data_IF_585174403553
#
_entry.id   IF_585174403553
#
_cell.length_a   1.000
_cell.length_b   1.000
_cell.length_c   1.000
_cell.angle_alpha   90.00
_cell.angle_beta   90.00
_cell.angle_gamma   90.00
#
_symmetry.space_group_name_H-M   'P 1'
#
loop_
_entity.id
_entity.type
_entity.pdbx_description
1 polymer ?
#
# COMPACT_ATOMS: atom_id res chain seq x y z
N UNK A 1 -7.61 29.98 -6.00
CA UNK A 1 -7.84 28.35 -5.22
C UNK A 1 -6.28 27.77 -6.21
N UNK A 2 -5.68 27.25 -4.88
CA UNK A 2 -4.17 26.42 -5.25
C UNK A 2 -4.16 25.25 -4.65
N UNK A 3 -3.83 23.97 -5.28
CA UNK A 3 -3.17 24.11 -6.60
C UNK A 3 -4.30 24.24 -8.00
N UNK A 4 -3.70 25.01 -8.88
CA UNK A 4 -4.29 25.03 -9.96
C UNK A 4 -5.00 23.65 -11.08
N UNK A 5 -5.71 23.82 -11.67
CA UNK A 5 -6.19 22.84 -12.45
C UNK A 5 -5.05 22.38 -13.21
N UNK A 6 -4.84 21.07 -13.15
CA UNK A 6 -3.30 20.47 -14.26
C UNK A 6 -2.36 20.59 -13.25
N UNK A 7 -2.18 21.22 -12.20
CA UNK A 7 -0.79 22.11 -12.13
C UNK A 7 0.54 20.06 -11.80
N UNK A 8 1.16 20.93 -12.03
CA UNK A 8 2.62 19.39 -11.73
C UNK A 8 3.10 20.37 -10.61
N UNK A 9 3.39 19.11 -9.18
CA UNK A 9 3.84 19.70 -7.99
C UNK A 9 5.39 19.07 -7.81
N UNK A 10 5.90 19.79 -7.50
CA UNK A 10 7.28 19.04 -6.97
C UNK A 10 7.28 18.81 -5.00
N UNK A 11 6.15 18.88 -4.95
CA UNK A 11 6.22 18.22 -3.16
C UNK A 11 5.00 17.49 -2.93
N UNK A 12 5.06 16.45 -2.22
CA UNK A 12 4.15 15.97 -1.26
C UNK A 12 3.30 16.57 -0.51
N UNK A 13 3.44 17.43 0.19
CA UNK A 13 2.90 17.96 0.64
C UNK A 13 2.43 19.61 0.04
N UNK A 14 1.25 19.75 -0.42
CA UNK A 14 0.89 21.10 -1.35
C UNK A 14 0.41 21.67 -0.27
N UNK A 15 0.18 23.52 -0.63
CA UNK A 15 -0.69 23.73 0.31
C UNK A 15 -1.97 23.82 -0.36
N UNK A 16 -3.20 23.87 -0.10
CA UNK A 16 -4.58 23.87 -0.62
C UNK A 16 -5.00 25.30 -0.05
N UNK A 17 -5.55 26.37 -1.17
CA UNK A 17 -6.29 27.40 -0.44
C UNK A 17 -7.40 27.40 -1.82
N UNK A 18 -8.39 28.36 -1.10
CA UNK A 18 -10.17 28.70 -1.91
C UNK A 18 -10.50 29.89 -1.30
N UNK A 19 -11.30 30.82 -1.98
CA UNK A 19 -11.96 32.14 -1.76
C UNK A 19 -13.28 31.31 -1.32
N UNK A 20 -13.80 32.03 -0.03
CA UNK A 20 -14.94 32.52 0.06
C UNK A 20 -16.16 32.57 -0.61
N UNK A 21 -17.27 31.90 -0.83
CA UNK A 21 -18.39 32.54 -1.93
C UNK A 21 -18.22 33.65 -1.80
N UNK A 22 -18.42 34.23 -3.43
CA UNK A 22 -19.05 35.86 -3.27
C UNK A 22 -19.95 35.66 -5.07
N UNK A 23 -21.15 36.05 -4.61
CA UNK A 23 -21.74 36.69 -3.18
C UNK A 23 -22.08 35.90 -2.24
N UNK A 24 -22.09 36.50 -1.17
CA UNK A 24 -22.73 35.21 0.10
C UNK A 24 -23.77 35.12 0.13
N UNK A 25 -24.29 33.93 0.65
CA UNK A 25 -25.25 33.64 0.51
C UNK A 25 -26.42 34.25 1.12
N UNK A 26 -27.71 35.47 0.88
CA UNK A 26 -28.51 36.46 1.06
C UNK A 26 -29.24 35.63 2.16
N UNK A 27 -29.67 34.44 2.37
CA UNK A 27 -31.15 33.62 3.49
C UNK A 27 -30.29 33.06 3.84
N UNK A 28 -29.12 32.56 4.44
CA UNK A 28 -28.66 31.76 5.70
C UNK A 28 -27.20 32.02 5.76
N UNK A 29 -26.54 32.45 6.96
CA UNK A 29 -25.52 32.41 7.10
C UNK A 29 -24.53 31.54 6.36
N UNK A 30 -23.38 31.69 6.06
CA UNK A 30 -22.30 31.03 5.67
C UNK A 30 -21.66 30.00 6.99
N UNK A 31 -21.59 29.07 7.10
CA UNK A 31 -21.20 28.37 8.17
C UNK A 31 -20.49 27.55 8.54
N UNK A 32 -19.33 26.48 7.24
CA UNK A 32 -18.59 25.94 7.24
C UNK A 32 -17.70 24.96 6.06
N UNK A 33 -16.93 24.91 5.81
CA UNK A 33 -16.34 23.77 4.73
C UNK A 33 -16.25 22.64 4.59
N UNK A 34 -16.21 21.69 3.94
CA UNK A 34 -15.80 20.36 3.84
C UNK A 34 -14.81 20.29 2.51
N UNK A 35 -13.73 20.17 3.14
CA UNK A 35 -12.43 20.00 2.08
C UNK A 35 -12.23 18.70 1.72
N UNK A 36 -12.31 18.18 0.41
CA UNK A 36 -12.21 17.00 -0.53
C UNK A 36 -10.96 16.68 -0.77
N UNK A 37 -10.25 15.27 -0.85
CA UNK A 37 -9.07 15.17 -1.15
C UNK A 37 -9.54 13.48 -1.66
N UNK A 38 -9.37 13.13 -3.07
CA UNK A 38 -9.38 12.34 -3.94
C UNK A 38 -10.91 11.37 -3.60
N UNK A 39 -11.90 12.65 -3.72
CA UNK A 39 -13.06 12.26 -3.56
C UNK A 39 -13.69 11.99 -2.09
N UNK A 40 -12.80 11.81 -1.18
CA UNK A 40 -12.81 11.38 0.27
C UNK A 40 -12.59 12.90 1.10
N UNK A 41 -13.87 13.25 2.19
CA UNK A 41 -13.44 14.09 3.00
C UNK A 41 -12.16 13.88 3.67
N UNK A 42 -11.06 14.97 3.64
CA UNK A 42 -9.80 15.25 4.15
C UNK A 42 -10.09 15.72 5.41
N UNK A 43 -10.54 16.84 5.26
CA UNK A 43 -10.78 18.42 6.58
C UNK A 43 -12.50 18.20 6.36
N UNK A 44 -12.91 18.12 7.62
CA UNK A 44 -14.72 18.23 8.15
C UNK A 44 -15.08 19.55 8.69
N UNK A 45 -15.95 20.18 8.02
CA UNK A 45 -16.53 21.49 9.12
C UNK A 45 -15.46 22.41 9.75
N UNK A 46 -14.87 22.84 8.81
CA UNK A 46 -13.49 24.54 8.88
C UNK A 46 -14.62 25.46 8.94
N UNK A 47 -15.04 25.95 9.93
CA UNK A 47 -15.51 27.38 10.42
C UNK A 47 -15.32 28.67 8.99
N UNK A 48 -16.01 28.92 8.88
CA UNK A 48 -16.08 30.37 7.99
C UNK A 48 -15.45 31.32 9.25
N UNK A 49 -15.56 30.97 10.13
CA UNK A 49 -15.04 32.18 11.57
C UNK A 49 -13.39 31.82 11.99
N UNK A 50 -13.05 30.71 11.29
CA UNK A 50 -11.71 30.39 11.42
C UNK A 50 -10.76 31.53 10.64
N UNK A 51 -9.82 31.73 11.79
CA UNK A 51 -8.42 32.17 12.03
C UNK A 51 -7.15 31.41 11.85
N UNK A 52 -6.95 30.47 12.61
CA UNK A 52 -5.97 29.21 12.56
C UNK A 52 -6.17 27.99 13.65
N UNK A 53 -6.18 27.02 12.90
CA UNK A 53 -6.26 25.53 13.84
C UNK A 53 -5.78 24.63 13.36
N UNK A 54 -5.02 23.94 14.39
CA UNK A 54 -3.76 23.32 13.99
C UNK A 54 -4.57 21.54 14.64
N UNK A 55 -4.44 20.76 13.48
CA UNK A 55 -5.09 19.46 13.67
C UNK A 55 -3.74 18.75 13.50
N UNK A 56 -4.28 17.33 13.87
CA UNK A 56 -2.97 16.52 13.49
C UNK A 56 -2.46 15.90 12.12
N UNK A 57 -3.36 15.88 11.40
CA UNK A 57 -2.93 16.00 9.99
C UNK A 57 -2.84 17.44 8.81
N UNK A 58 -2.88 18.23 9.30
CA UNK A 58 -3.16 19.58 8.89
C UNK A 58 -3.27 20.87 9.78
N UNK A 59 -3.18 21.99 9.30
CA UNK A 59 -3.08 23.04 9.63
C UNK A 59 -4.18 23.99 8.08
N UNK A 60 -5.13 24.46 9.38
CA UNK A 60 -6.18 25.25 8.50
C UNK A 60 -6.14 26.30 9.27
N UNK A 61 -5.82 27.79 7.78
CA UNK A 61 -6.22 28.79 8.48
C UNK A 61 -7.32 29.52 7.58
N UNK A 62 -7.60 31.10 7.81
CA UNK A 62 -8.20 31.80 6.86
C UNK A 62 -8.35 33.20 7.05
N UNK A 63 -7.86 33.78 5.86
CA UNK A 63 -7.05 35.69 5.86
C UNK A 63 -7.75 36.20 5.15
N UNK A 64 -8.71 36.99 5.01
CA UNK A 64 -9.36 38.16 3.88
C UNK A 64 -10.23 37.25 3.04
N UNK A 65 -10.55 36.52 3.17
CA UNK A 65 -11.37 35.94 3.20
C UNK A 65 -10.80 34.28 1.92
N UNK A 66 -10.22 34.19 2.41
CA UNK A 66 -8.79 33.34 1.71
C UNK A 66 -8.67 31.99 2.88
N UNK A 67 -9.09 30.38 2.39
CA UNK A 67 -8.88 29.39 3.34
C UNK A 67 -7.92 28.99 2.86
N UNK A 68 -6.86 28.67 3.79
CA UNK A 68 -5.86 28.07 3.65
C UNK A 68 -5.76 26.46 4.40
N UNK A 69 -5.27 25.49 3.57
CA UNK A 69 -4.70 24.02 4.66
C UNK A 69 -3.87 23.35 4.03
N UNK A 70 -2.74 23.45 4.84
CA UNK A 70 -1.21 23.10 4.99
C UNK A 70 -1.46 21.53 5.44
N UNK A 71 -0.84 20.35 4.71
CA UNK A 71 -0.48 18.91 5.08
C UNK A 71 0.36 18.84 5.68
N UNK A 72 0.04 17.77 6.94
CA UNK A 72 1.71 17.77 7.79
C UNK A 72 1.79 16.01 7.28
N UNK A 73 0.95 15.16 6.58
CA UNK A 73 1.50 14.16 5.82
C UNK A 73 1.91 14.32 4.65
N UNK A 74 2.70 13.47 4.16
CA UNK A 74 3.13 13.47 2.23
C UNK A 74 1.55 12.48 1.65
N UNK A 75 1.84 13.12 0.30
CA UNK A 75 0.80 12.44 -0.64
C UNK A 75 1.58 11.51 -1.19
N UNK A 76 0.76 10.76 -2.10
CA UNK A 76 1.92 9.81 -3.03
C UNK A 76 2.05 10.58 -3.95
N UNK A 77 3.00 9.80 -4.96
CA UNK A 77 3.27 10.54 -6.08
C UNK A 77 1.67 10.13 -6.82
N UNK A 78 1.96 10.97 -8.14
CA UNK A 78 0.88 10.40 -9.33
C UNK A 78 -0.17 11.68 -9.18
N UNK A 79 -1.28 11.82 -9.67
CA UNK A 79 -2.49 12.20 -9.99
C UNK A 79 -3.20 12.39 -8.55
N UNK A 80 -3.77 13.47 -8.34
CA UNK A 80 -4.70 13.97 -6.98
C UNK A 80 -5.76 14.47 -7.24
N UNK A 81 -7.16 14.63 -6.96
CA UNK A 81 -7.78 15.44 -7.12
C UNK A 81 -7.92 16.13 -5.64
N UNK A 82 -8.81 17.61 -5.90
CA UNK A 82 -9.49 18.33 -4.57
C UNK A 82 -10.69 19.13 -4.90
N UNK A 83 -11.36 19.09 -3.73
CA UNK A 83 -12.92 20.11 -4.32
C UNK A 83 -13.42 20.19 -2.66
N UNK A 84 -14.05 21.42 -2.62
CA UNK A 84 -14.79 22.27 -1.57
C UNK A 84 -15.87 22.31 -1.58
N UNK A 85 -16.38 21.85 -0.60
CA UNK A 85 -18.05 22.01 -0.19
C UNK A 85 -18.42 22.86 0.70
N UNK A 86 -18.69 23.97 0.26
CA UNK A 86 -19.42 25.60 1.39
C UNK A 86 -20.75 25.15 1.94
N UNK A 87 -21.00 24.97 3.32
CA UNK A 87 -22.27 24.55 4.01
C UNK A 87 -23.01 26.12 4.88
N UNK A 88 -24.16 26.90 4.10
CA UNK A 88 -24.84 27.50 5.44
C UNK A 88 -25.47 27.02 6.67
N UNK A 89 -25.52 27.26 7.89
CA UNK A 89 -25.94 27.28 8.87
C UNK A 89 -27.83 26.21 8.91
N UNK A 90 -28.35 26.79 7.71
CA UNK A 90 -29.10 25.78 7.53
C UNK A 90 -28.98 24.26 6.42
N UNK A 91 -27.96 23.96 6.65
CA UNK A 91 -27.48 22.94 5.82
C UNK A 91 -27.75 22.84 4.36
N UNK A 92 -27.84 24.14 3.61
CA UNK A 92 -28.13 24.32 2.36
C UNK A 92 -25.96 24.20 1.54
N UNK A 93 -25.86 23.03 0.48
CA UNK A 93 -24.63 22.96 0.47
C UNK A 93 -24.35 23.69 -0.72
N UNK A 94 -23.15 24.16 -1.46
CA UNK A 94 -22.88 24.49 -3.21
C UNK A 94 -21.01 23.80 -3.03
N UNK A 95 -21.12 23.20 -4.00
CA UNK A 95 -19.54 22.23 -3.77
C UNK A 95 -18.62 23.34 -5.23
N UNK A 96 -17.38 23.31 -4.78
CA UNK A 96 -16.46 23.85 -6.01
C UNK A 96 -16.46 23.06 -7.47
N UNK A 97 -15.93 23.40 -8.47
CA UNK A 97 -15.35 22.53 -9.33
C UNK A 97 -14.08 21.38 -8.77
N UNK A 98 -14.49 20.20 -9.09
CA UNK A 98 -13.06 19.30 -8.94
C UNK A 98 -12.00 19.76 -9.99
N UNK A 99 -10.65 20.02 -9.15
CA UNK A 99 -9.54 19.65 -9.49
C UNK A 99 -9.03 18.80 -9.33
N UNK A 100 -7.68 18.73 -10.62
CA UNK A 100 -6.94 17.89 -10.60
C UNK A 100 -5.41 18.33 -10.68
N UNK A 101 -4.38 17.59 -10.13
CA UNK A 101 -3.12 17.71 -10.22
C UNK A 101 -2.18 16.92 -9.73
N UNK A 102 -0.69 16.95 -10.61
CA UNK A 102 0.28 15.59 -10.10
C UNK A 102 1.14 16.24 -9.26
N UNK A 103 1.58 15.42 -8.41
CA UNK A 103 2.26 14.76 -7.48
C UNK A 103 3.63 14.64 -8.15
N UNK A 104 4.82 14.96 -8.59
CA UNK A 104 6.14 14.28 -8.48
C UNK A 104 7.12 15.29 -7.75
N UNK A 105 7.63 14.50 -6.50
CA UNK A 105 8.42 14.91 -5.57
C UNK A 105 10.05 14.82 -6.11
N UNK A 106 10.32 13.30 -6.94
CA UNK A 106 11.40 12.59 -7.42
C UNK A 106 12.49 13.47 -8.30
N UNK A 107 13.45 13.98 -8.22
CA UNK A 107 14.40 14.85 -9.07
C UNK A 107 14.99 13.56 -10.43
N UNK A 108 14.95 14.17 -11.37
CA UNK A 108 15.33 13.50 -12.66
C UNK A 108 16.84 12.77 -12.12
N UNK A 109 16.88 11.63 -12.70
CA UNK A 109 18.22 11.39 -13.39
C UNK A 109 19.42 11.74 -13.82
N UNK A 110 20.63 11.76 -13.86
CA UNK A 110 21.28 12.17 -15.12
C UNK A 110 22.40 11.04 -15.19
N UNK A 111 22.76 10.44 -16.28
CA UNK A 111 23.95 9.60 -16.45
C UNK A 111 24.70 9.63 -17.40
N UNK A 112 26.20 9.87 -17.18
CA UNK A 112 27.42 9.87 -18.66
C UNK A 112 27.84 8.26 -18.45
N UNK A 113 27.74 8.28 -20.03
CA UNK A 113 27.92 7.23 -20.34
C UNK A 113 29.28 6.41 -20.94
N UNK A 114 29.46 8.00 -21.82
CA UNK A 114 30.48 8.02 -22.46
C UNK A 114 31.30 9.20 -22.58
N UNK A 115 32.25 9.44 -22.88
CA UNK A 115 33.05 10.07 -23.18
C UNK A 115 34.22 10.43 -23.70
N UNK A 116 34.23 10.90 -25.48
CA UNK A 116 35.11 10.63 -26.38
C UNK A 116 35.50 9.01 -26.69
N UNK A 117 36.63 8.30 -26.49
CA UNK A 117 36.94 6.84 -26.51
C UNK A 117 36.43 6.30 -25.15
N UNK A 118 36.47 6.87 -23.86
CA UNK A 118 36.05 5.90 -23.27
C UNK A 118 34.59 5.90 -22.28
N UNK A 119 34.02 4.62 -22.44
CA UNK A 119 33.19 4.22 -21.78
C UNK A 119 32.98 4.45 -20.16
N UNK A 120 31.65 4.77 -19.78
CA UNK A 120 31.38 5.27 -18.50
C UNK A 120 30.37 4.21 -17.75
N UNK A 121 29.72 4.79 -16.75
CA UNK A 121 28.63 4.47 -16.11
C UNK A 121 27.91 4.76 -14.71
N UNK A 122 28.35 6.38 -14.63
CA UNK A 122 28.47 7.18 -14.18
C UNK A 122 27.00 7.78 -13.50
N UNK A 123 26.02 7.46 -13.00
CA UNK A 123 24.63 8.09 -12.37
C UNK A 123 23.91 8.81 -11.06
N UNK A 124 23.35 9.83 -11.36
CA UNK A 124 22.84 10.53 -9.96
C UNK A 124 21.99 9.37 -9.30
N UNK A 125 21.02 8.87 -10.03
CA UNK A 125 20.34 7.48 -9.75
C UNK A 125 20.90 6.60 -8.57
N UNK A 126 22.53 6.20 -8.53
CA UNK A 126 23.22 4.82 -8.04
C UNK A 126 24.58 6.09 -7.27
N UNK A 127 24.63 6.85 -6.52
CA UNK A 127 25.87 7.67 -6.25
C UNK A 127 27.03 7.09 -6.16
N UNK A 128 26.88 5.54 -5.98
CA UNK A 128 28.22 5.03 -5.49
C UNK A 128 28.92 4.59 -7.00
N UNK A 129 27.99 4.74 -8.16
CA UNK A 129 28.56 4.67 -9.60
C UNK A 129 29.40 5.84 -9.89
N UNK A 130 29.68 7.36 -9.43
CA UNK A 130 30.39 8.15 -9.05
C UNK A 130 31.35 8.25 -8.36
N UNK A 131 32.98 8.00 -9.01
CA UNK A 131 33.78 8.23 -8.54
C UNK A 131 34.20 9.06 -7.45
N UNK A 132 35.13 9.07 -6.40
CA UNK A 132 35.19 10.35 -5.77
C UNK A 132 35.81 11.38 -6.42
N UNK A 133 36.11 12.48 -6.07
CA UNK A 133 36.18 13.83 -6.88
C UNK A 133 37.86 13.44 -7.47
N UNK A 134 38.72 13.01 -7.16
CA UNK A 134 40.33 12.78 -7.17
C UNK A 134 40.10 11.91 -8.21
N UNK A 135 39.89 11.07 -8.89
CA UNK A 135 39.54 9.94 -9.70
C UNK A 135 38.63 10.66 -10.69
N UNK A 136 37.66 11.74 -11.37
CA UNK A 136 37.13 12.45 -12.21
C UNK A 136 37.62 13.37 -13.38
N UNK A 137 39.50 12.81 -13.19
CA UNK A 137 39.99 13.83 -14.38
C UNK A 137 40.06 12.33 -15.61
N UNK A 138 39.35 13.45 -16.57
CA UNK A 138 39.43 11.82 -17.69
C UNK A 138 40.47 12.27 -18.79
N UNK A 139 40.97 11.71 -19.91
CA UNK A 139 41.88 12.47 -20.75
C UNK A 139 41.47 12.16 -21.94
N UNK A 140 40.75 12.47 -22.76
CA UNK A 140 40.39 12.99 -24.09
C UNK A 140 41.38 12.93 -25.28
N UNK A 141 40.88 12.26 -26.15
CA UNK A 141 41.94 11.88 -27.48
C UNK A 141 41.56 12.83 -28.64
N UNK A 142 40.32 13.63 -28.97
CA UNK A 142 40.41 14.86 -30.06
C UNK A 142 40.12 15.92 -29.08
N UNK A 143 40.57 17.61 -30.23
CA UNK A 143 40.36 18.53 -29.60
C UNK A 143 38.56 18.76 -29.51
N UNK A 144 37.86 17.88 -29.67
CA UNK A 144 35.93 18.06 -30.48
C UNK A 144 35.74 16.87 -29.54
N UNK A 145 35.68 16.40 -28.41
CA UNK A 145 35.28 15.24 -28.05
C UNK A 145 33.91 15.14 -28.07
N UNK A 146 33.30 14.26 -28.30
CA UNK A 146 31.67 13.41 -27.94
C UNK A 146 31.56 13.28 -26.25
N UNK A 147 30.40 13.90 -25.75
CA UNK A 147 30.05 13.01 -24.32
C UNK A 147 28.34 12.87 -24.61
N UNK A 148 28.13 11.45 -24.12
CA UNK A 148 26.97 10.90 -23.97
C UNK A 148 26.11 10.97 -22.55
N UNK A 149 25.01 10.77 -22.56
CA UNK A 149 24.66 9.97 -21.36
C UNK A 149 22.77 9.76 -21.80
N UNK A 150 22.30 9.83 -20.73
CA UNK A 150 20.76 9.43 -20.65
C UNK A 150 20.50 10.75 -19.39
N UNK A 151 19.17 11.09 -19.58
CA UNK A 151 18.47 11.70 -18.54
C UNK A 151 17.26 11.38 -18.72
N UNK A 152 16.01 11.74 -17.52
CA UNK A 152 14.76 11.43 -17.72
C UNK A 152 13.87 12.29 -18.75
N UNK A 153 13.28 11.81 -19.46
CA UNK A 153 12.53 11.92 -20.63
C UNK A 153 12.20 13.53 -20.29
N UNK A 154 11.70 14.41 -21.22
CA UNK A 154 11.21 15.78 -20.68
C UNK A 154 12.05 16.81 -20.14
N UNK A 155 13.07 16.19 -19.77
CA UNK A 155 14.07 16.88 -18.54
C UNK A 155 14.68 17.91 -19.20
N UNK A 156 14.67 19.13 -18.81
CA UNK A 156 15.21 20.48 -19.37
C UNK A 156 16.42 20.39 -18.85
N UNK A 157 17.43 20.39 -19.76
CA UNK A 157 18.93 19.34 -19.54
C UNK A 157 19.95 20.57 -19.93
N UNK A 158 21.09 20.65 -19.22
CA UNK A 158 22.20 21.75 -19.43
C UNK A 158 23.48 21.22 -19.59
N UNK A 159 24.16 21.45 -20.22
CA UNK A 159 25.78 20.74 -20.16
C UNK A 159 26.76 22.78 -20.21
N UNK A 160 27.82 22.41 -18.61
CA UNK A 160 28.79 23.87 -19.16
C UNK A 160 29.81 23.64 -19.06
N UNK A 161 31.01 23.61 -19.77
CA UNK A 161 32.27 23.42 -19.91
C UNK A 161 32.56 24.55 -19.43
N UNK A 162 33.52 24.88 -18.61
CA UNK A 162 34.13 25.99 -17.95
C UNK A 162 35.51 26.02 -18.20
N UNK A 163 36.15 27.00 -19.18
CA UNK A 163 37.23 27.23 -19.21
C UNK A 163 38.26 27.73 -17.98
N UNK A 164 39.18 27.28 -17.84
CA UNK A 164 40.96 27.27 -17.23
C UNK A 164 41.19 29.04 -16.93
N UNK A 165 41.14 29.44 -15.58
CA UNK A 165 41.83 31.13 -16.05
C UNK A 165 42.45 31.43 -16.32
N UNK A 166 42.24 32.49 -16.83
CA UNK A 166 44.15 33.25 -17.45
C UNK A 166 44.21 32.76 -18.72
N UNK A 167 43.62 32.04 -19.65
CA UNK A 167 43.60 31.55 -20.98
C UNK A 167 42.71 32.64 -21.73
N UNK A 168 43.68 33.59 -22.84
CA UNK A 168 42.75 33.93 -23.63
C UNK A 168 42.34 33.67 -24.83
N UNK A 169 41.32 33.49 -25.12
CA UNK A 169 40.51 32.66 -26.42
C UNK A 169 39.64 31.33 -25.91
N UNK A 170 39.79 31.10 -24.28
CA UNK A 170 38.65 29.99 -24.30
C UNK A 170 37.48 30.53 -23.51
N UNK A 171 36.75 29.80 -24.44
CA UNK A 171 35.10 30.75 -24.46
C UNK A 171 34.48 29.19 -23.80
N UNK A 172 33.65 29.55 -22.39
CA UNK A 172 32.57 28.73 -21.94
C UNK A 172 31.74 28.38 -22.67
N UNK A 173 31.77 27.31 -23.13
CA UNK A 173 30.62 26.12 -23.86
C UNK A 173 29.64 25.76 -23.47
N UNK A 174 28.22 26.10 -23.59
CA UNK A 174 26.91 25.80 -22.77
C UNK A 174 26.14 24.97 -23.93
N UNK A 175 25.31 23.90 -23.51
CA UNK A 175 24.30 23.09 -24.56
C UNK A 175 23.21 22.92 -23.04
N UNK A 176 22.39 23.04 -23.98
CA UNK A 176 21.10 23.45 -23.34
C UNK A 176 19.97 22.82 -24.15
N UNK A 177 19.28 22.23 -23.76
CA UNK A 177 17.84 21.36 -24.49
C UNK A 177 16.64 20.58 -23.58
N UNK A 178 15.59 20.03 -24.70
CA UNK A 178 14.69 19.22 -23.50
C UNK A 178 14.63 17.95 -24.26
N UNK A 179 15.00 17.26 -23.39
CA UNK A 179 15.77 15.55 -23.87
C UNK A 179 14.18 14.95 -23.99
N UNK A 180 13.56 14.79 -25.14
CA UNK A 180 12.23 14.00 -25.35
C UNK A 180 12.75 12.58 -24.98
N UNK A 181 13.19 12.30 -25.51
CA UNK A 181 13.77 11.11 -25.49
C UNK A 181 14.96 9.98 -24.30
N UNK A 182 15.15 11.25 -23.95
CA UNK A 182 15.36 10.55 -22.43
C UNK A 182 17.04 10.34 -22.91
N UNK A 183 17.54 10.09 -23.90
CA UNK A 183 19.20 9.81 -24.29
C UNK A 183 19.89 11.73 -24.90
N UNK A 184 20.67 11.84 -24.41
CA UNK A 184 21.66 13.14 -25.20
C UNK A 184 23.18 12.67 -25.31
N UNK A 185 23.28 13.48 -26.45
CA UNK A 185 24.58 13.46 -27.16
C UNK A 185 25.42 15.22 -28.01
N UNK A 186 26.25 15.71 -26.69
CA UNK A 186 26.86 17.10 -27.56
C UNK A 186 28.33 16.69 -27.75
N UNK A 187 28.87 17.89 -28.18
CA UNK A 187 30.01 17.96 -28.45
C UNK A 187 30.53 19.14 -28.13
N UNK A 188 32.12 19.06 -27.59
CA UNK A 188 32.62 20.44 -27.30
C UNK A 188 33.75 20.42 -28.19
N UNK A 189 33.89 21.77 -28.69
CA UNK A 189 34.65 22.31 -29.53
C UNK A 189 36.34 22.82 -29.15
N UNK A 190 37.14 22.85 -30.28
CA UNK A 190 38.38 23.63 -29.69
C UNK A 190 39.14 23.55 -28.14
N UNK A 191 39.42 22.71 -27.66
CA UNK A 191 40.20 22.09 -26.37
C UNK A 191 41.52 22.73 -26.81
N UNK A 192 42.11 23.14 -25.80
CA UNK A 192 43.18 23.52 -25.79
C UNK A 192 44.08 22.30 -25.15
N UNK A 193 45.56 22.11 -25.67
CA UNK A 193 45.86 21.21 -25.28
C UNK A 193 46.60 21.02 -23.62
N UNK A 194 46.72 20.23 -22.75
CA UNK A 194 47.35 20.77 -21.12
C UNK A 194 46.60 21.61 -20.95
N UNK A 195 45.21 21.36 -20.65
CA UNK A 195 44.49 22.38 -19.99
C UNK A 195 43.35 21.60 -19.61
N UNK A 196 42.73 21.88 -17.97
CA UNK A 196 41.68 20.80 -17.32
C UNK A 196 40.39 22.05 -17.39
N UNK A 197 39.45 21.16 -18.16
CA UNK A 197 38.36 21.98 -17.92
C UNK A 197 37.28 21.53 -16.85
N UNK A 198 36.19 21.96 -16.52
CA UNK A 198 35.26 21.75 -15.77
C UNK A 198 34.09 21.81 -16.35
N UNK A 199 33.69 20.52 -16.28
CA UNK A 199 32.20 20.06 -16.64
C UNK A 199 31.04 20.05 -15.69
N UNK A 200 29.95 20.59 -15.85
CA UNK A 200 28.53 21.36 -14.95
C UNK A 200 27.24 20.48 -15.77
N UNK A 201 26.66 19.92 -15.21
CA UNK A 201 25.56 19.55 -15.87
C UNK A 201 24.41 19.27 -14.98
N UNK A 202 23.37 19.85 -15.31
CA UNK A 202 22.11 19.94 -14.56
C UNK A 202 20.69 19.44 -15.29
N UNK A 203 20.01 18.97 -14.89
CA UNK A 203 18.42 18.73 -14.82
C UNK A 203 17.33 19.41 -14.36
N UNK A 204 16.37 19.69 -15.03
CA UNK A 204 15.08 20.14 -14.38
C UNK A 204 13.68 19.50 -15.17
N UNK A 205 12.74 18.41 -14.25
CA UNK A 205 11.29 17.77 -14.79
C UNK A 205 10.74 18.82 -15.06
N UNK A 206 9.57 18.49 -15.69
CA UNK A 206 8.44 19.21 -15.98
C UNK A 206 7.63 19.83 -14.73
N UNK A 207 8.02 18.74 -13.29
CA UNK A 207 7.45 19.31 -12.25
C UNK A 207 8.24 20.25 -11.33
N UNK A 208 9.52 20.59 -11.78
CA UNK A 208 10.87 21.09 -11.22
C UNK A 208 11.46 20.83 -10.25
N UNK A 209 11.21 19.91 -10.25
CA UNK A 209 12.97 18.98 -9.40
C UNK A 209 13.88 18.93 -10.12
N UNK A 210 14.95 19.64 -9.63
CA UNK A 210 16.22 19.47 -10.61
C UNK A 210 17.64 18.43 -9.54
N UNK A 211 18.15 18.34 -10.69
CA UNK A 211 19.14 17.49 -10.58
C UNK A 211 20.47 18.10 -10.60
N UNK A 212 21.70 18.14 -10.21
CA UNK A 212 22.69 18.61 -10.16
C UNK A 212 23.63 17.47 -10.31
N UNK A 213 24.75 16.94 -11.52
CA UNK A 213 25.82 15.99 -11.24
C UNK A 213 27.11 16.34 -10.97
N UNK A 214 27.80 15.27 -10.25
CA UNK A 214 28.94 16.16 -9.79
C UNK A 214 30.00 16.52 -10.29
N UNK A 215 30.58 17.50 -10.71
CA UNK A 215 31.82 18.00 -11.60
C UNK A 215 32.34 17.21 -11.43
N UNK A 216 33.35 16.89 -12.92
CA UNK A 216 34.33 16.20 -13.26
C UNK A 216 35.09 16.88 -14.29
N UNK A 217 36.14 16.75 -14.99
CA UNK A 217 37.18 17.18 -15.50
C UNK A 217 37.95 16.48 -16.64
N UNK A 218 38.04 17.47 -17.75
CA UNK A 218 38.77 16.69 -19.18
C UNK A 218 40.33 17.95 -19.33
N UNK A 219 40.70 16.15 -19.99
CA UNK A 219 41.76 17.11 -20.32
C UNK A 219 42.29 16.46 -21.90
N UNK A 220 42.32 17.27 -23.07
CA UNK A 220 43.17 17.22 -24.10
C UNK A 220 44.91 17.38 -24.22
N UNK A 221 45.29 16.00 -24.11
CA UNK A 221 47.25 15.96 -24.49
C UNK A 221 47.62 16.60 -25.40
N UNK A 222 48.65 16.80 -25.60
CA UNK A 222 49.74 17.23 -26.63
C UNK A 222 49.68 15.95 -27.67
N UNK A 223 49.29 15.73 -28.90
CA UNK A 223 49.60 14.94 -29.55
C UNK A 223 51.20 15.16 -30.13
N UNK A 224 51.66 14.19 -29.14
CA UNK A 224 53.28 13.57 -29.85
C UNK A 224 53.09 12.95 -30.97
N UNK A 225 52.67 13.56 -32.44
CA UNK A 225 52.52 12.60 -33.32
C UNK A 225 52.98 13.03 -34.58
N UNK A 226 54.35 12.33 -34.73
CA UNK A 226 54.79 12.30 -36.14
C UNK A 226 54.09 11.65 -37.17
N UNK A 227 53.83 12.99 -38.14
CA UNK A 227 53.26 13.18 -39.34
C UNK A 227 53.46 11.81 -40.24
N UNK A 228 52.82 11.01 -40.11
CA UNK A 228 52.17 9.97 -42.00
C UNK A 228 51.11 10.53 -42.19
N UNK A 229 51.21 10.52 -44.01
CA UNK A 229 50.29 10.52 -44.69
C UNK A 229 48.98 10.33 -44.47
N UNK A 230 48.00 10.67 -44.14
CA UNK A 230 46.46 9.42 -44.44
C UNK A 230 45.99 9.82 -45.17
N UNK A 231 45.61 9.11 -46.61
CA UNK A 231 44.89 9.24 -47.79
C UNK A 231 43.35 9.60 -47.18
N UNK A 232 42.75 10.57 -47.90
CA UNK A 232 41.33 10.29 -47.69
C UNK A 232 40.19 9.59 -47.95
N UNK A 233 39.72 8.77 -47.28
CA UNK A 233 38.50 8.19 -47.60
C UNK A 233 37.20 8.70 -47.00
N UNK A 234 36.28 8.99 -47.98
CA UNK A 234 34.65 9.86 -47.82
C UNK A 234 34.33 8.39 -47.44
N UNK A 235 33.34 8.93 -46.08
CA UNK A 235 32.27 8.15 -45.80
C UNK A 235 30.75 8.58 -46.50
N UNK A 236 30.07 8.34 -47.46
CA UNK A 236 28.46 8.52 -47.55
C UNK A 236 27.52 9.58 -46.84
N UNK A 237 27.28 10.88 -46.63
CA UNK A 237 26.76 11.27 -46.54
C UNK A 237 24.80 10.79 -45.94
N UNK A 238 25.07 10.49 -44.90
CA UNK A 238 23.64 10.01 -44.47
C UNK A 238 23.38 11.34 -43.97
N UNK A 239 21.84 11.91 -43.93
CA UNK A 239 21.28 12.99 -43.21
C UNK A 239 21.38 12.56 -41.65
N UNK A 240 21.99 13.43 -41.47
CA UNK A 240 22.11 14.24 -40.17
C UNK A 240 21.59 15.66 -39.56
N UNK A 241 20.38 16.11 -39.35
CA UNK A 241 19.55 17.39 -39.02
C UNK A 241 20.47 17.93 -37.75
N UNK A 242 21.21 18.87 -38.40
CA UNK A 242 21.89 19.37 -37.70
C UNK A 242 21.06 21.12 -37.62
N UNK A 243 20.59 20.75 -35.97
CA UNK A 243 19.71 21.83 -35.90
C UNK A 243 20.01 23.13 -35.19
N UNK A 244 20.54 24.50 -35.52
CA UNK A 244 21.11 25.62 -35.69
C UNK A 244 19.87 26.08 -34.26
N UNK A 245 20.91 26.63 -33.28
CA UNK A 245 20.14 27.22 -32.03
C UNK A 245 19.12 28.30 -32.41
N UNK A 246 17.93 28.13 -32.14
CA UNK A 246 16.86 29.09 -32.35
C UNK A 246 16.95 29.85 -31.14
N UNK A 247 16.47 31.27 -30.16
CA UNK A 247 16.09 31.82 -29.49
C UNK A 247 15.03 31.00 -28.86
N UNK A 248 15.08 30.95 -27.52
CA UNK A 248 13.95 30.08 -26.79
C UNK A 248 12.95 30.87 -25.99
N UNK A 249 11.69 30.62 -26.49
CA UNK A 249 10.71 30.87 -25.51
C UNK A 249 10.25 29.92 -25.15
N UNK A 250 9.85 29.92 -23.81
CA UNK A 250 9.03 28.67 -23.19
C UNK A 250 7.98 28.43 -23.72
N UNK A 251 8.27 27.33 -24.49
CA UNK A 251 7.04 26.63 -24.46
C UNK A 251 6.09 26.02 -23.76
N UNK A 252 4.95 26.45 -22.56
CA UNK A 252 4.29 25.80 -21.92
C UNK A 252 4.20 24.05 -22.17
N UNK A 253 4.64 23.12 -21.88
CA UNK A 253 4.25 22.01 -22.05
C UNK A 253 3.05 21.38 -22.03
N UNK A 254 2.77 20.90 -23.13
CA UNK A 254 1.24 19.63 -23.29
C UNK A 254 0.77 19.65 -21.94
N UNK A 255 0.11 20.09 -21.14
CA UNK A 255 -0.49 18.94 -20.23
C UNK A 255 -0.68 17.60 -20.84
N UNK A 256 -0.06 16.84 -19.74
CA UNK A 256 -0.22 15.38 -19.74
C UNK A 256 -1.90 15.01 -20.16
N UNK A 257 -1.64 13.65 -21.18
CA UNK A 257 -3.23 13.57 -22.14
C UNK A 257 -3.34 12.46 -20.52
N UNK A 258 -4.76 13.04 -20.30
CA UNK A 258 -5.67 12.61 -19.76
C UNK A 258 -5.68 11.12 -19.45
N UNK A 259 -5.47 10.60 -18.34
CA UNK A 259 -6.33 9.41 -18.30
C UNK A 259 -7.45 9.11 -18.70
N UNK A 260 -8.08 8.32 -19.64
CA UNK A 260 -9.51 8.03 -20.23
C UNK A 260 -10.38 8.60 -18.55
N UNK A 261 -11.08 9.62 -19.06
CA UNK A 261 -12.08 9.98 -17.70
C UNK A 261 -12.83 8.71 -16.88
N UNK A 262 -12.19 8.64 -16.09
CA UNK A 262 -12.93 7.53 -14.90
C UNK A 262 -14.38 8.42 -14.97
N UNK A 263 -15.39 7.30 -15.01
CA UNK A 263 -16.41 7.69 -15.31
C UNK A 263 -17.16 7.83 -13.67
N UNK A 264 -17.04 9.46 -13.73
CA UNK A 264 -17.78 9.84 -12.41
C UNK A 264 -18.28 8.77 -11.67
N UNK A 265 -17.82 8.17 -10.83
CA UNK A 265 -18.78 7.14 -9.96
C UNK A 265 -19.18 8.07 -8.96
N UNK A 266 -20.94 8.53 -9.68
CA UNK A 266 -21.77 9.07 -8.49
C UNK A 266 -21.59 8.38 -7.04
N UNK A 267 -21.55 8.99 -5.99
CA UNK A 267 -20.98 8.42 -4.81
C UNK A 267 -22.02 7.97 -4.63
N UNK A 268 -22.62 7.16 -4.65
CA UNK A 268 -24.42 6.03 -3.90
C UNK A 268 -23.78 6.22 -2.32
N UNK A 269 -25.00 6.47 -1.74
CA UNK A 269 -24.75 6.19 0.32
C UNK A 269 -24.12 4.89 0.46
N UNK A 270 -23.34 4.37 -0.26
CA UNK A 270 -22.43 2.63 -0.07
C UNK A 270 -21.64 2.78 1.00
N UNK A 271 -21.20 4.19 1.24
CA UNK A 271 -20.00 3.99 2.41
C UNK A 271 -20.45 3.97 3.56
N UNK A 272 -21.58 4.89 3.94
CA UNK A 272 -22.53 4.31 5.55
C UNK A 272 -22.80 3.12 6.04
N UNK A 273 -23.29 1.94 4.47
CA UNK A 273 -23.97 1.22 4.32
C UNK A 273 -22.26 -0.08 4.49
N UNK A 274 -21.69 0.21 3.70
CA UNK A 274 -20.42 -0.81 4.09
C UNK A 274 -19.58 -0.54 5.48
N UNK A 275 -19.72 0.91 5.97
CA UNK A 275 -19.19 0.52 7.72
C UNK A 275 -20.02 -0.02 8.16
N UNK A 276 -21.40 -0.07 8.18
CA UNK A 276 -21.99 -0.62 9.42
C UNK A 276 -21.82 -2.06 8.88
N UNK A 277 -21.51 -3.08 7.67
CA UNK A 277 -21.18 -4.04 7.07
C UNK A 277 -20.36 -4.53 7.78
N UNK A 278 -19.00 -3.52 7.72
CA UNK A 278 -17.43 -3.96 8.53
C UNK A 278 -17.70 -4.00 9.56
N UNK A 279 -18.33 -3.61 10.76
CA UNK A 279 -19.08 -3.06 12.25
C UNK A 279 -19.41 -4.86 12.40
N UNK A 280 -20.81 -4.91 11.24
CA UNK A 280 -21.64 -6.40 11.49
C UNK A 280 -20.52 -7.74 10.69
N UNK A 281 -19.65 -7.71 10.36
CA UNK A 281 -18.29 -8.44 9.93
C UNK A 281 -17.68 -8.72 11.53
N UNK A 282 -17.03 -7.92 12.28
CA UNK A 282 -16.30 -8.01 13.55
C UNK A 282 -17.12 -8.64 14.32
N UNK A 283 -18.78 -8.56 14.63
CA UNK A 283 -19.24 -9.25 15.65
C UNK A 283 -19.94 -10.57 15.14
N UNK A 284 -19.70 -11.03 13.58
CA UNK A 284 -20.72 -12.12 13.35
C UNK A 284 -19.48 -13.73 13.53
N UNK A 285 -18.56 -14.08 12.95
CA UNK A 285 -17.65 -14.45 13.51
C UNK A 285 -17.40 -15.46 14.35
N UNK A 286 -16.76 -14.09 15.36
CA UNK A 286 -16.17 -14.23 16.60
C UNK A 286 -17.55 -14.46 17.54
N UNK A 287 -18.55 -13.96 17.40
CA UNK A 287 -19.18 -14.36 18.43
C UNK A 287 -19.45 -15.65 17.87
N UNK A 288 -19.96 -16.23 16.88
CA UNK A 288 -20.26 -17.32 16.97
C UNK A 288 -19.21 -18.50 17.33
N UNK A 289 -18.09 -18.42 17.28
CA UNK A 289 -16.79 -18.87 17.95
C UNK A 289 -16.63 -18.80 19.26
N UNK A 290 -17.22 -17.39 19.99
CA UNK A 290 -17.28 -17.26 21.13
C UNK A 290 -18.62 -18.17 22.07
N UNK A 291 -19.77 -17.87 21.36
CA UNK A 291 -20.74 -18.44 21.62
C UNK A 291 -21.14 -20.03 21.51
N UNK A 292 -20.34 -20.75 20.36
CA UNK A 292 -19.49 -22.34 20.42
C UNK A 292 -18.45 -22.46 21.52
N UNK A 293 -17.60 -21.92 21.84
CA UNK A 293 -16.93 -22.20 23.11
C UNK A 293 -17.47 -22.51 24.70
N UNK A 294 -18.42 -21.21 24.92
CA UNK A 294 -19.52 -21.00 25.82
C UNK A 294 -20.35 -21.77 26.07
N UNK A 295 -21.34 -22.36 25.17
CA UNK A 295 -21.53 -23.33 24.63
C UNK A 295 -21.38 -24.89 24.69
N UNK A 296 -20.39 -25.14 24.42
CA UNK A 296 -19.65 -26.77 24.67
C UNK A 296 -18.84 -26.30 26.03
N UNK A 297 -18.63 -25.49 26.54
CA UNK A 297 -17.84 -25.03 28.29
C UNK A 297 -16.38 -25.44 28.01
N UNK A 298 -15.98 -25.13 26.36
CA UNK A 298 -14.20 -25.13 26.42
C UNK A 298 -13.42 -24.30 27.22
N UNK A 299 -12.15 -25.80 28.17
CA UNK A 299 -11.46 -24.79 28.36
C UNK A 299 -10.44 -23.88 27.91
N UNK A 300 -10.37 -22.66 28.18
CA UNK A 300 -9.21 -21.95 27.58
C UNK A 300 -8.15 -22.07 26.71
N UNK A 301 -7.56 -23.51 27.81
CA UNK A 301 -6.33 -23.89 27.25
C UNK A 301 -6.60 -24.76 26.23
N UNK A 302 -7.72 -25.69 25.73
CA UNK A 302 -8.11 -26.02 24.48
C UNK A 302 -8.89 -25.31 23.62
N UNK A 303 -9.22 -23.84 23.65
CA UNK A 303 -9.78 -22.79 22.62
C UNK A 303 -9.21 -22.73 21.14
N UNK A 304 -7.90 -23.30 21.08
CA UNK A 304 -7.47 -23.00 19.58
C UNK A 304 -7.63 -24.51 19.37
N UNK A 305 -7.36 -25.14 19.86
CA UNK A 305 -7.71 -26.61 19.50
C UNK A 305 -8.79 -26.94 18.84
N UNK A 306 -9.58 -26.71 19.79
CA UNK A 306 -11.50 -26.64 19.39
C UNK A 306 -11.62 -25.85 18.24
N UNK A 307 -11.58 -24.75 17.92
CA UNK A 307 -11.82 -24.02 16.50
C UNK A 307 -11.38 -24.74 16.04
N UNK A 308 -10.01 -25.53 15.85
CA UNK A 308 -9.72 -25.73 14.67
C UNK A 308 -10.57 -26.98 14.19
N UNK A 309 -11.08 -28.31 15.15
CA UNK A 309 -11.69 -29.44 14.83
C UNK A 309 -12.84 -28.64 14.48
N UNK A 310 -13.34 -27.30 14.56
CA UNK A 310 -14.93 -27.13 14.42
C UNK A 310 -14.50 -26.75 12.66
N UNK A 311 -13.89 -25.81 12.20
CA UNK A 311 -13.45 -25.55 11.24
C UNK A 311 -12.94 -26.93 10.20
N UNK A 312 -12.23 -27.84 10.73
CA UNK A 312 -11.78 -29.20 9.67
C UNK A 312 -11.87 -30.13 10.47
N UNK A 313 -13.33 -30.92 10.39
CA UNK A 313 -13.33 -32.60 11.49
C UNK A 313 -12.89 -33.45 10.51
N UNK A 314 -12.06 -33.08 9.02
CA UNK A 314 -11.73 -34.34 8.61
C UNK A 314 -10.32 -34.39 8.31
N UNK A 315 -9.88 -33.61 9.69
CA UNK A 315 -7.96 -33.30 9.92
C UNK A 315 -7.95 -34.58 10.68
N UNK A 316 -7.03 -35.42 11.00
CA UNK A 316 -6.49 -36.68 11.39
C UNK A 316 -7.31 -37.54 11.06
N UNK A 317 -6.59 -39.05 11.34
CA UNK A 317 -6.99 -40.12 11.98
C UNK A 317 -7.70 -40.48 12.88
N UNK A 318 -8.94 -40.52 13.24
CA UNK A 318 -9.68 -40.76 14.33
C UNK A 318 -10.51 -42.19 14.49
N UNK A 319 -9.94 -42.68 15.69
CA UNK A 319 -9.85 -44.18 16.13
C UNK A 319 -10.96 -44.42 16.82
N UNK A 320 -11.55 -43.64 17.64
CA UNK A 320 -12.86 -43.57 18.84
C UNK A 320 -14.19 -42.96 18.23
N UNK A 321 -15.13 -43.29 18.86
CA UNK A 321 -16.40 -42.22 18.54
C UNK A 321 -17.35 -42.29 19.85
N UNK A 322 -18.02 -41.05 20.43
CA UNK A 322 -19.07 -40.74 21.01
C UNK A 322 -19.65 -39.33 20.52
N UNK A 323 -20.45 -39.02 21.20
CA UNK A 323 -21.51 -38.02 20.53
C UNK A 323 -20.38 -36.67 20.57
N UNK A 324 -20.76 -35.98 19.17
CA UNK A 324 -20.21 -34.80 19.15
C UNK A 324 -20.18 -33.67 19.96
N UNK A 325 -18.84 -33.18 20.07
CA UNK A 325 -18.17 -31.55 20.66
C UNK A 325 -18.66 -32.25 21.99
N UNK A 326 -18.05 -33.78 22.87
CA UNK A 326 -17.50 -34.04 23.94
C UNK A 326 -16.35 -33.77 25.06
N UNK A 327 -15.76 -33.22 25.50
CA UNK A 327 -14.62 -33.23 26.32
C UNK A 327 -15.13 -34.68 27.08
N UNK A 328 -13.33 -35.50 26.66
CA UNK A 328 -13.19 -36.43 27.39
C UNK A 328 -11.94 -36.69 27.89
N UNK A 329 -11.58 -36.63 29.21
CA UNK A 329 -10.83 -36.66 30.24
C UNK A 329 -10.48 -38.17 30.77
N UNK A 330 -9.04 -38.70 30.44
CA UNK A 330 -8.63 -40.05 30.33
C UNK A 330 -7.76 -40.08 31.71
N UNK A 331 -8.20 -40.27 32.56
CA UNK A 331 -7.13 -41.02 33.62
C UNK A 331 -6.22 -42.13 33.96
N UNK A 332 -5.20 -41.75 34.80
CA UNK A 332 -4.65 -43.62 34.54
C UNK A 332 -4.74 -43.47 36.36
N UNK A 333 -4.66 -44.63 36.76
CA UNK A 333 -5.10 -45.09 38.55
C UNK A 333 -4.27 -44.62 39.69
N UNK A 334 -3.34 -44.64 39.16
CA UNK A 334 -1.67 -43.82 39.28
C UNK A 334 -1.66 -42.63 40.01
N UNK A 335 -3.07 -41.70 38.83
CA UNK A 335 -2.94 -40.53 39.01
C UNK A 335 -4.25 -39.34 38.55
N UNK A 336 -4.96 -39.47 39.22
CA UNK A 336 -6.76 -39.21 39.38
C UNK A 336 -6.25 -37.87 39.65
N UNK A 337 -5.42 -36.62 39.94
CA UNK A 337 -5.74 -35.23 40.14
C UNK A 337 -5.47 -34.35 39.06
N UNK A 338 -4.87 -35.26 37.86
CA UNK A 338 -4.74 -34.52 36.61
C UNK A 338 -4.99 -35.81 35.46
N UNK A 339 -5.83 -35.16 34.30
CA UNK A 339 -6.01 -36.08 33.56
C UNK A 339 -4.65 -36.61 32.52
N UNK A 340 -4.40 -37.83 32.26
CA UNK A 340 -3.29 -38.22 31.60
C UNK A 340 -3.55 -37.50 29.59
N UNK A 341 -4.96 -37.65 29.46
CA UNK A 341 -5.23 -37.20 28.41
C UNK A 341 -6.38 -36.33 28.42
N UNK A 342 -6.55 -35.24 28.05
CA UNK A 342 -7.93 -34.61 27.09
C UNK A 342 -7.73 -34.67 26.26
N UNK A 343 -8.82 -34.90 25.41
CA UNK A 343 -9.33 -34.61 24.30
C UNK A 343 -10.98 -34.25 23.88
N UNK A 344 -11.19 -33.48 22.47
CA UNK A 344 -12.58 -33.56 22.34
C UNK A 344 -12.67 -34.25 21.13
N UNK A 345 -13.92 -34.43 21.24
CA UNK A 345 -15.03 -34.93 20.32
C UNK A 345 -14.90 -34.18 18.69
N UNK A 346 -14.88 -34.59 17.48
CA UNK A 346 -14.89 -33.39 16.53
C UNK A 346 -16.71 -33.52 15.94
N UNK A 347 -17.73 -32.85 15.29
CA UNK A 347 -18.65 -32.78 14.91
C UNK A 347 -19.77 -33.90 14.80
N UNK A 348 -19.07 -34.97 14.14
CA UNK A 348 -19.78 -36.42 14.08
C UNK A 348 -19.52 -37.18 15.62
N UNK A 349 -18.81 -36.89 16.27
CA UNK A 349 -18.66 -37.48 17.71
C UNK A 349 -17.10 -38.54 17.48
N UNK A 350 -16.13 -37.81 16.56
CA UNK A 350 -14.68 -38.87 16.83
C UNK A 350 -13.85 -38.25 17.38
N UNK A 351 -12.90 -38.78 17.53
CA UNK A 351 -11.94 -38.44 18.62
C UNK A 351 -11.19 -39.29 18.22
N UNK A 352 -9.52 -38.93 18.80
CA UNK A 352 -8.56 -39.73 18.94
C UNK A 352 -7.47 -39.76 20.48
N UNK A 353 -7.31 -40.88 20.54
CA UNK A 353 -6.30 -41.46 21.69
C UNK A 353 -4.97 -41.49 21.47
N UNK A 354 -4.01 -41.10 22.45
CA UNK A 354 -2.49 -41.05 22.36
C UNK A 354 -2.48 -42.51 22.30
N UNK A 355 -1.40 -43.42 21.35
CA UNK A 355 -0.96 -44.81 21.76
C UNK A 355 0.80 -45.25 22.40
N UNK A 356 0.98 -45.74 23.10
CA UNK A 356 -0.02 -46.88 23.40
C UNK A 356 -1.02 -46.54 24.63
N UNK A 357 -2.60 -47.11 25.02
CA UNK A 357 -3.67 -46.47 25.43
C UNK A 357 -3.39 -47.35 26.54
N UNK A 358 -2.86 -47.03 28.57
CA UNK A 358 -2.50 -48.01 29.13
C UNK A 358 -3.86 -49.18 29.69
N UNK A 359 -3.46 -50.02 30.24
CA UNK A 359 -4.26 -51.16 30.32
C UNK A 359 -5.25 -50.73 31.41
N UNK A 360 -5.41 -49.81 32.36
CA UNK A 360 -6.30 -49.31 32.91
C UNK A 360 -6.60 -48.05 33.04
N UNK A 361 -7.67 -47.44 32.47
CA UNK A 361 -8.02 -46.21 32.19
C UNK A 361 -9.07 -45.31 33.05
N UNK A 362 -9.25 -44.47 33.67
CA UNK A 362 -10.88 -44.15 34.25
C UNK A 362 -10.80 -42.30 33.24
N UNK A 363 -12.58 -42.55 32.83
CA UNK A 363 -12.67 -41.39 31.88
C UNK A 363 -14.06 -40.64 32.71
N UNK A 364 -13.76 -39.45 32.05
CA UNK A 364 -14.59 -38.70 32.21
C UNK A 364 -15.12 -37.86 31.12
N UNK A 365 -16.48 -37.84 30.73
CA UNK A 365 -16.77 -37.61 29.68
C UNK A 365 -17.96 -35.95 29.79
N UNK A 366 -18.08 -35.23 29.54
CA UNK A 366 -18.72 -33.95 29.73
C UNK A 366 -19.07 -33.50 28.28
N UNK A 367 -20.83 -33.33 27.70
CA UNK A 367 -21.18 -33.10 26.67
C UNK A 367 -22.83 -31.86 27.03
N UNK A 368 -22.67 -31.15 26.70
CA UNK A 368 -23.92 -29.78 27.13
C UNK A 368 -25.11 -30.51 26.72
N UNK A 369 -26.23 -29.97 27.21
CA UNK A 369 -27.21 -30.39 26.67
C UNK A 369 -27.50 -32.04 26.95
N UNK A 370 -26.98 -32.70 26.96
CA UNK A 370 -27.04 -34.17 26.64
C UNK A 370 -27.69 -34.71 27.70
N UNK A 371 -28.37 -35.95 28.27
CA UNK A 371 -28.45 -36.80 29.57
C UNK A 371 -26.81 -38.04 28.98
N UNK A 372 -26.41 -38.46 29.75
CA UNK A 372 -25.51 -39.29 30.07
C UNK A 372 -25.48 -41.26 29.28
N UNK A 373 -27.23 -40.80 29.36
CA UNK A 373 -27.65 -42.18 28.74
C UNK A 373 -27.75 -42.04 27.25
N UNK A 374 -27.43 -41.14 26.69
CA UNK A 374 -27.15 -41.27 25.13
C UNK A 374 -25.40 -41.00 24.43
N UNK A 375 -24.71 -41.18 25.74
CA UNK A 375 -23.69 -40.78 25.07
C UNK A 375 -22.17 -42.03 24.88
N UNK A 376 -22.72 -43.31 24.93
CA UNK A 376 -21.94 -44.72 24.70
C UNK A 376 -22.59 -44.51 23.53
N UNK A 377 -22.27 -44.68 22.24
CA UNK A 377 -22.38 -45.62 21.61
C UNK A 377 -21.78 -46.97 21.24
N UNK A 378 -22.36 -48.19 21.14
CA UNK A 378 -21.96 -49.45 20.90
C UNK A 378 -20.69 -49.24 19.63
N UNK A 379 -19.90 -49.44 19.65
CA UNK A 379 -18.35 -48.90 18.90
C UNK A 379 -17.25 -50.36 19.49
N UNK A 380 -16.54 -51.00 18.74
CA UNK A 380 -15.72 -52.09 19.43
C UNK A 380 -15.23 -51.82 20.52
N UNK A 381 -15.21 -52.84 21.33
CA UNK A 381 -14.99 -53.17 23.39
C UNK A 381 -13.34 -52.59 23.19
N UNK A 382 -13.61 -51.44 23.88
CA UNK A 382 -12.59 -51.35 24.68
C UNK A 382 -12.21 -52.90 25.81
N UNK A 383 -11.27 -53.47 25.51
CA UNK A 383 -11.66 -54.91 25.94
C UNK A 383 -11.38 -54.75 27.28
N UNK A 384 -10.63 -53.50 28.31
CA UNK A 384 -10.78 -53.56 29.61
C UNK A 384 -10.45 -52.06 30.85
N UNK A 385 -11.44 -51.44 29.98
CA UNK A 385 -12.12 -50.19 30.84
C UNK A 385 -13.16 -49.99 31.63
N UNK A 386 -13.08 -49.96 33.17
CA UNK A 386 -14.33 -49.88 33.87
C UNK A 386 -15.11 -48.14 33.67
N UNK A 387 -16.10 -48.42 32.93
CA UNK A 387 -16.38 -47.00 32.71
C UNK A 387 -17.44 -46.71 34.44
N UNK A 388 -16.88 -45.27 34.69
CA UNK A 388 -18.06 -45.32 35.78
C UNK A 388 -18.54 -43.70 35.40
N UNK A 389 -19.92 -43.88 34.76
CA UNK A 389 -20.60 -42.58 34.70
C UNK A 389 -20.85 -41.79 36.00
N UNK A 390 -20.66 -40.38 36.02
CA UNK A 390 -20.73 -39.04 36.82
C UNK A 390 -21.96 -38.99 36.20
N UNK A 391 -22.79 -39.22 37.64
CA UNK A 391 -23.97 -38.85 37.38
C UNK A 391 -23.76 -36.56 37.10
N UNK A 392 -24.54 -36.18 35.80
CA UNK A 392 -24.34 -34.63 35.61
C UNK A 392 -25.52 -34.53 37.21
N UNK A 393 -25.25 -33.38 37.76
CA UNK A 393 -26.09 -32.59 38.56
C UNK A 393 -27.59 -32.27 37.56
N UNK A 394 -28.49 -32.36 38.28
CA UNK A 394 -30.10 -31.87 37.02
C UNK A 394 -29.77 -30.34 36.85
N UNK A 395 -30.53 -30.31 35.54
CA UNK A 395 -30.46 -29.07 34.70
C UNK A 395 -30.50 -27.49 35.35
N UNK A 396 -29.58 -27.07 36.11
CA UNK A 396 -29.59 -25.80 36.33
C UNK A 396 -29.50 -24.76 35.44
N UNK A 397 -30.08 -23.92 35.87
CA UNK A 397 -30.40 -22.47 35.18
C UNK A 397 -29.10 -22.00 33.57
N UNK A 398 -28.27 -22.58 34.70
CA UNK A 398 -26.83 -22.28 34.07
C UNK A 398 -26.34 -23.16 32.97
N UNK A 399 -26.97 -24.49 33.12
CA UNK A 399 -27.17 -25.78 31.99
C UNK A 399 -27.84 -25.23 30.83
N UNK A 400 -29.14 -24.66 30.94
CA UNK A 400 -30.10 -24.65 30.40
C UNK A 400 -29.84 -23.36 29.88
N UNK A 401 -28.86 -22.08 30.26
CA UNK A 401 -28.61 -20.63 29.57
C UNK A 401 -27.78 -21.24 28.13
N UNK A 402 -26.69 -22.36 28.74
CA UNK A 402 -25.75 -22.42 27.93
C UNK A 402 -25.86 -23.36 26.56
N UNK A 403 -27.10 -24.24 26.98
CA UNK A 403 -27.89 -24.80 25.74
C UNK A 403 -28.00 -23.69 25.15
N UNK A 404 -29.01 -22.85 25.19
CA UNK A 404 -29.59 -21.89 24.34
C UNK A 404 -28.62 -20.93 23.76
N UNK A 405 -27.34 -20.70 24.41
CA UNK A 405 -26.42 -20.05 23.70
C UNK A 405 -25.36 -20.44 22.91
N UNK A 406 -25.46 -22.33 22.89
CA UNK A 406 -25.15 -23.14 21.84
C UNK A 406 -26.04 -23.06 20.63
N UNK A 407 -27.67 -23.20 21.08
CA UNK A 407 -28.57 -23.32 19.80
C UNK A 407 -28.52 -22.49 18.89
N UNK A 408 -28.34 -20.89 19.54
CA UNK A 408 -28.45 -20.05 18.68
C UNK A 408 -27.25 -19.35 18.17
N UNK A 409 -26.25 -19.93 18.02
CA UNK A 409 -24.72 -19.42 17.81
C UNK A 409 -24.78 -19.71 15.68
N UNK A 410 -25.74 -20.47 15.23
CA UNK A 410 -25.78 -20.10 13.92
C UNK A 410 -26.53 -18.70 13.28
N UNK A 411 -27.24 -17.78 13.99
CA UNK A 411 -27.53 -16.91 14.18
C UNK A 411 -26.28 -15.83 13.55
N UNK A 412 -25.39 -15.84 14.40
CA UNK A 412 -24.01 -14.52 14.01
C UNK A 412 -22.95 -14.98 12.88
N UNK A 413 -23.33 -16.29 12.63
CA UNK A 413 -22.56 -17.17 11.46
C UNK A 413 -23.69 -16.67 9.92
N UNK A 414 -24.65 -17.20 10.20
CA UNK A 414 -25.32 -16.04 9.01
C UNK A 414 -25.49 -15.06 8.45
N UNK A 415 -24.82 -14.33 9.77
CA UNK A 415 -24.95 -12.54 9.54
C UNK A 415 -23.64 -12.13 9.18
N UNK A 416 -22.21 -13.36 9.60
CA UNK A 416 -21.43 -13.39 9.15
C UNK A 416 -21.28 -13.55 7.56
N UNK A 417 -21.48 -14.62 6.62
CA UNK A 417 -22.09 -14.96 5.77
C UNK A 417 -22.55 -14.20 4.99
N UNK A 418 -23.78 -13.41 5.31
CA UNK A 418 -24.38 -12.46 4.55
C UNK A 418 -24.02 -10.95 4.30
N UNK A 419 -23.11 -10.62 5.37
CA UNK A 419 -22.46 -9.50 5.34
C UNK A 419 -21.04 -9.52 4.38
N UNK A 420 -20.55 -10.28 4.97
CA UNK A 420 -18.70 -10.41 4.07
C UNK A 420 -19.04 -11.05 3.09
N UNK A 421 -20.25 -11.73 2.38
CA UNK A 421 -20.44 -11.91 0.48
C UNK A 421 -21.23 -10.30 0.12
N UNK A 422 -21.53 -9.65 1.00
CA UNK A 422 -22.21 -8.54 0.76
C UNK A 422 -20.95 -7.45 0.37
N UNK A 423 -20.32 -7.36 1.39
CA UNK A 423 -18.80 -6.45 1.67
C UNK A 423 -18.32 -6.88 0.46
N UNK A 424 -17.94 -8.13 -0.02
CA UNK A 424 -17.23 -8.94 -1.44
C UNK A 424 -17.71 -8.10 -2.43
N UNK A 425 -19.02 -7.71 -2.76
CA UNK A 425 -19.53 -7.67 -4.20
C UNK A 425 -19.20 -6.26 -4.27
N UNK A 426 -19.36 -5.54 -2.76
CA UNK A 426 -19.23 -4.23 -2.93
C UNK A 426 -17.66 -3.45 -3.32
N UNK A 427 -17.20 -3.93 -2.50
CA UNK A 427 -15.59 -3.58 -2.14
C UNK A 427 -14.70 -4.99 -2.19
N UNK A 428 -13.90 -5.06 -3.23
CA UNK A 428 -13.67 -6.31 -2.97
C UNK A 428 -11.83 -6.32 -2.25
N UNK A 429 -12.11 -7.32 -1.55
CA UNK A 429 -10.98 -7.50 -0.53
C UNK A 429 -10.43 -8.73 -0.29
N UNK A 430 -8.90 -9.08 -0.09
CA UNK A 430 -8.33 -9.86 0.30
C UNK A 430 -8.68 -10.83 1.33
N UNK A 431 -8.85 -9.88 2.99
CA UNK A 431 -9.22 -9.97 3.95
C UNK A 431 -11.14 -9.88 3.93
N UNK A 432 -11.82 -9.36 3.28
CA UNK A 432 -12.92 -9.92 3.56
C UNK A 432 -13.52 -11.52 2.70
N UNK A 433 -12.49 -11.92 2.06
CA UNK A 433 -12.36 -13.07 0.87
C UNK A 433 -12.34 -14.27 2.11
N UNK A 434 -11.01 -13.73 2.80
CA UNK A 434 -10.47 -14.97 3.65
C UNK A 434 -11.78 -14.98 4.53
N UNK A 435 -12.10 -14.04 5.24
CA UNK A 435 -13.38 -13.96 6.25
C UNK A 435 -14.26 -14.74 5.88
N UNK A 436 -15.02 -14.39 4.81
CA UNK A 436 -15.82 -15.02 4.17
C UNK A 436 -15.74 -16.55 3.79
N UNK A 437 -14.62 -17.14 3.39
CA UNK A 437 -14.47 -18.37 3.46
C UNK A 437 -13.94 -19.27 4.45
N UNK A 438 -13.20 -18.13 5.46
CA UNK A 438 -14.05 -19.08 7.03
C UNK A 438 -15.00 -19.20 7.78
N UNK A 439 -15.98 -18.40 7.14
CA UNK A 439 -17.10 -18.29 7.81
C UNK A 439 -18.04 -19.45 6.83
N UNK A 440 -17.99 -19.60 5.89
CA UNK A 440 -18.34 -20.42 4.88
C UNK A 440 -17.78 -22.10 5.12
N UNK A 441 -16.23 -22.01 5.51
CA UNK A 441 -16.03 -23.21 6.17
C UNK A 441 -16.49 -23.68 7.58
N UNK A 442 -16.75 -22.75 8.19
CA UNK A 442 -17.61 -23.22 9.75
C UNK A 442 -18.89 -23.40 9.04
N UNK A 443 -19.41 -23.22 8.32
CA UNK A 443 -21.03 -23.13 7.68
C UNK A 443 -21.10 -25.11 7.55
N UNK A 444 -20.07 -24.80 6.44
CA UNK A 444 -20.10 -26.23 5.69
C UNK A 444 -19.85 -27.98 6.95
N UNK A 445 -18.62 -26.90 8.19
CA UNK A 445 -18.48 -28.25 8.78
C UNK A 445 -19.16 -28.58 9.63
N UNK A 446 -19.80 -27.62 10.42
CA UNK A 446 -20.83 -27.57 11.39
C UNK A 446 -22.22 -28.03 11.40
N UNK A 447 -22.78 -27.43 10.08
CA UNK A 447 -23.87 -27.73 9.87
C UNK A 447 -24.37 -28.40 8.43
N UNK A 448 -23.15 -28.49 7.20
CA UNK A 448 -23.86 -29.42 6.83
C UNK A 448 -23.06 -30.65 6.05
N UNK A 449 -21.93 -30.91 6.65
CA UNK A 449 -20.83 -32.01 6.65
C UNK A 449 -21.81 -33.25 7.56
N UNK A 450 -22.24 -32.93 8.87
CA UNK A 450 -22.66 -34.24 9.50
C UNK A 450 -24.40 -34.56 9.50
N UNK A 451 -24.48 -34.00 7.91
CA UNK A 451 -25.73 -34.54 7.66
C UNK A 451 -25.52 -35.17 6.10
N UNK A 452 -23.90 -34.94 5.45
CA UNK A 452 -23.71 -35.82 4.63
C UNK A 452 -23.34 -37.16 5.08
#
# INVERSE_FOLDING_TARGET
>A
LTPAINAALNTTRPVFSWSRPSPLPALSPLSYYNFFLDGAVFAASISDSLTTQDYYFYTASASAGIFNLLLKTDLAQGYHTWSVIAFTENGISSASETRNFYIDSIPPFISVTKIDRQSLSWNTATPGSIPPVENRYLTVTTKDPIIKGDVESFSNFQIILICPQNIPKCEIQVFTGNISSGHWETHFSDLLPNQIYTIKISATDPSGNSTIFPDFFITYPVSLLLTLPSIPISPPIELLNVITPTSYVPATPPAPMLPPAKKVTTIRPMYPFYLLLLILIVFGLPLHLLMASIGTATPLRFALRFIVILAFPFLRRKTYQTIPFSFINVFIPDKLDHPWQSTVSDVQGFYDLRSPIPDNIFIEMSAVGRPWKNNLLRGSLMAYSCLCPRPTTPQNNRTRLRKRIYTARIIPLVIALTTSTTAIIITPSYSIFIYAYFSLQYLFSEYLYPKI
#
